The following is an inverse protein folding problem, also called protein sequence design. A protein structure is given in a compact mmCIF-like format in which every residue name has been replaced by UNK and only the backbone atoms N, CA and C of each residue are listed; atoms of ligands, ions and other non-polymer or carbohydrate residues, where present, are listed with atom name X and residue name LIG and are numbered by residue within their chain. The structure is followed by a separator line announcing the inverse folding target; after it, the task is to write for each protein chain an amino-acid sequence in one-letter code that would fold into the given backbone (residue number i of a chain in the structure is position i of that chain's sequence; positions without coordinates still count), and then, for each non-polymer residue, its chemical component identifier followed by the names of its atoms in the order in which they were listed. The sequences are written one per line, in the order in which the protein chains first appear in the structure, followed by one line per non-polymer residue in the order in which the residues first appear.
data_IF_275983130623
#
_entry.id   IF_275983130623
#
_cell.length_a   1.000
_cell.length_b   1.000
_cell.length_c   1.000
_cell.angle_alpha   90.00
_cell.angle_beta   90.00
_cell.angle_gamma   90.00
#
_symmetry.space_group_name_H-M   'P 1'
#
loop_
_entity.id
_entity.type
_entity.pdbx_description
1 polymer ?
#
# COMPACT_ATOMS: atom_id res chain seq x y z
N UNK A 1 59.29 1.77 33.17
CA UNK A 1 57.54 2.09 32.47
C UNK A 1 57.22 1.36 31.54
N UNK A 2 56.84 0.32 32.08
CA UNK A 2 56.05 -0.57 30.14
C UNK A 2 54.72 0.15 30.43
N UNK A 3 54.36 0.35 29.19
CA UNK A 3 52.86 0.64 29.11
C UNK A 3 52.84 -0.61 27.66
N UNK A 4 51.46 -1.20 28.16
CA UNK A 4 50.92 -2.40 27.25
C UNK A 4 50.14 -2.06 26.60
N UNK A 5 50.31 -2.15 25.28
CA UNK A 5 49.15 -1.99 24.38
C UNK A 5 47.91 -2.51 24.08
N UNK A 6 46.86 -1.78 24.74
CA UNK A 6 45.52 -2.23 24.76
C UNK A 6 45.01 -2.44 22.71
N UNK A 7 44.93 -3.32 22.55
CA UNK A 7 44.22 -3.37 20.93
C UNK A 7 42.60 -3.14 21.30
N UNK A 8 42.00 -2.55 20.50
CA UNK A 8 40.73 -2.55 20.49
C UNK A 8 39.95 -3.81 19.98
N UNK A 9 39.72 -4.67 20.76
CA UNK A 9 38.59 -5.81 20.09
C UNK A 9 37.63 -5.03 19.13
N UNK A 10 37.67 -4.82 17.84
CA UNK A 10 36.39 -4.55 16.79
C UNK A 10 35.30 -5.70 17.31
N UNK A 11 34.77 -5.37 18.04
CA UNK A 11 33.33 -6.38 17.64
C UNK A 11 33.05 -6.13 16.60
N UNK A 12 33.20 -7.65 15.71
CA UNK A 12 32.18 -7.23 14.89
C UNK A 12 30.92 -7.45 14.95
N UNK A 13 30.47 -6.68 14.86
CA UNK A 13 29.07 -6.81 14.65
C UNK A 13 28.72 -7.74 13.34
N UNK A 14 28.11 -8.94 13.81
CA UNK A 14 27.47 -9.83 13.24
C UNK A 14 26.19 -9.41 12.13
N UNK A 15 26.30 -8.41 11.08
CA UNK A 15 25.43 -8.57 10.56
C UNK A 15 24.96 -10.17 9.64
N UNK A 16 24.00 -10.31 10.52
CA UNK A 16 23.20 -11.22 10.08
C UNK A 16 22.71 -10.37 8.77
N UNK A 17 23.29 -11.03 7.86
CA UNK A 17 22.06 -10.67 6.32
C UNK A 17 20.54 -11.67 6.54
N UNK A 18 20.16 -11.05 7.09
CA UNK A 18 18.52 -11.04 7.04
C UNK A 18 18.29 -11.64 5.67
N UNK A 19 18.18 -12.83 5.52
CA UNK A 19 18.08 -13.78 4.08
C UNK A 19 16.43 -13.42 4.03
N UNK A 20 16.23 -12.10 3.00
CA UNK A 20 14.98 -11.24 2.71
C UNK A 20 14.02 -12.36 2.16
N UNK A 21 13.17 -13.02 3.03
CA UNK A 21 11.85 -14.04 2.77
C UNK A 21 11.53 -13.09 1.65
N UNK A 22 11.04 -13.64 0.72
CA UNK A 22 9.98 -13.25 -0.51
C UNK A 22 8.66 -12.84 0.29
N UNK A 23 7.92 -11.74 0.00
CA UNK A 23 6.47 -11.53 0.21
C UNK A 23 5.66 -12.63 0.03
N UNK A 24 5.06 -12.88 1.39
CA UNK A 24 4.07 -14.20 0.67
C UNK A 24 2.91 -13.82 0.22
N UNK A 25 2.81 -12.08 -0.80
CA UNK A 25 1.89 -12.45 -1.88
C UNK A 25 2.52 -12.12 -2.84
N UNK A 26 2.25 -12.66 -4.08
CA UNK A 26 3.34 -12.00 -5.68
C UNK A 26 2.96 -10.36 -6.40
N UNK A 27 4.10 -9.93 -6.57
CA UNK A 27 4.01 -8.41 -6.67
C UNK A 27 2.83 -8.45 -7.71
N UNK A 28 2.54 -9.22 -8.62
CA UNK A 28 1.39 -9.36 -9.56
C UNK A 28 0.11 -9.42 -9.19
N UNK A 29 -0.21 -9.99 -7.64
CA UNK A 29 -1.84 -9.74 -7.21
C UNK A 29 -1.81 -8.38 -6.25
N UNK A 30 -0.54 -7.51 -6.52
CA UNK A 30 -0.77 -6.70 -5.43
C UNK A 30 -1.01 -5.51 -6.63
N UNK A 31 -0.89 -5.58 -8.32
CA UNK A 31 -0.78 -4.64 -9.17
C UNK A 31 -2.44 -4.90 -9.74
N UNK A 32 -2.81 -6.34 -9.89
CA UNK A 32 -4.13 -6.34 -10.03
C UNK A 32 -5.19 -6.00 -8.76
N UNK A 33 -4.69 -6.05 -7.27
CA UNK A 33 -5.75 -5.44 -6.69
C UNK A 33 -5.51 -3.86 -7.18
N UNK A 34 -4.64 -3.21 -6.84
CA UNK A 34 -4.85 -1.76 -7.08
C UNK A 34 -5.28 -1.37 -8.90
N UNK A 35 -5.23 -2.38 -9.62
CA UNK A 35 -6.46 -2.19 -10.63
C UNK A 35 -7.92 -1.73 -10.31
N UNK A 36 -8.58 -3.46 -9.70
CA UNK A 36 -9.95 -3.43 -9.45
C UNK A 36 -9.95 -2.19 -8.65
N UNK A 37 -9.24 -1.75 -7.78
CA UNK A 37 -9.63 -0.75 -7.08
C UNK A 37 -10.18 0.57 -7.52
N UNK A 38 -8.50 0.77 -8.92
CA UNK A 38 -8.79 2.07 -9.34
C UNK A 38 -10.30 1.81 -10.51
N UNK A 39 -10.90 0.58 -11.24
CA UNK A 39 -11.74 0.47 -11.21
C UNK A 39 -13.66 0.40 -10.89
N UNK A 40 -13.13 0.50 -9.30
CA UNK A 40 -14.41 0.69 -8.64
C UNK A 40 -14.51 2.12 -8.72
N UNK A 41 -12.95 3.07 -8.12
CA UNK A 41 -13.22 4.19 -8.13
C UNK A 41 -13.86 4.66 -9.50
N UNK A 42 -13.52 3.93 -10.24
CA UNK A 42 -14.32 4.83 -11.74
C UNK A 42 -15.58 4.88 -11.63
N UNK A 43 -16.03 3.53 -11.41
CA UNK A 43 -17.47 3.17 -11.59
C UNK A 43 -18.35 4.14 -10.75
N UNK A 44 -17.88 4.34 -8.84
CA UNK A 44 -18.40 5.06 -8.33
C UNK A 44 -18.59 6.86 -8.55
N UNK A 45 -17.41 7.20 -9.16
CA UNK A 45 -17.34 8.49 -9.72
C UNK A 45 -18.48 8.72 -10.94
N UNK A 46 -18.56 7.93 -11.72
CA UNK A 46 -19.51 7.74 -13.04
C UNK A 46 -20.97 8.02 -11.88
N UNK A 47 -21.07 7.11 -11.38
CA UNK A 47 -22.65 6.83 -10.55
C UNK A 47 -22.67 7.83 -9.99
N UNK A 48 -21.67 8.82 -8.80
CA UNK A 48 -22.20 9.89 -8.20
C UNK A 48 -22.67 11.45 -9.54
N UNK A 49 -21.63 11.07 -10.54
CA UNK A 49 -21.97 12.35 -11.48
C UNK A 49 -23.09 12.08 -11.69
N UNK A 50 -23.56 10.86 -12.37
CA UNK A 50 -25.11 10.59 -12.49
C UNK A 50 -26.14 11.20 -11.57
N UNK A 51 -25.79 10.86 -10.57
CA UNK A 51 -26.57 11.45 -9.22
C UNK A 51 -26.94 12.44 -8.94
N UNK A 52 -25.44 13.12 -9.16
CA UNK A 52 -25.46 14.65 -8.78
C UNK A 52 -26.30 15.46 -10.17
N UNK A 53 -26.44 14.84 -10.89
CA UNK A 53 -26.65 15.05 -12.04
C UNK A 53 -28.07 15.52 -12.71
N UNK A 54 -28.52 14.54 -11.72
CA UNK A 54 -30.15 13.65 -12.19
C UNK A 54 -31.18 13.33 -10.61
N UNK A 55 -30.31 13.37 -9.71
CA UNK A 55 -31.08 13.21 -8.25
C UNK A 55 -31.34 14.04 -7.84
N UNK A 56 -32.53 14.17 -6.64
CA UNK A 56 -32.75 15.17 -5.77
C UNK A 56 -32.06 15.48 -4.51
N UNK A 57 -31.58 16.50 -4.36
CA UNK A 57 -30.17 16.46 -3.34
C UNK A 57 -30.41 16.07 -1.62
N UNK A 58 -32.18 16.30 -1.90
CA UNK A 58 -32.49 15.73 -1.00
C UNK A 58 -32.94 14.38 -0.18
N UNK A 59 -32.69 13.31 -1.15
CA UNK A 59 -32.49 12.01 -0.55
C UNK A 59 -31.09 11.70 0.07
N UNK A 60 -31.09 11.30 1.54
CA UNK A 60 -29.99 10.93 2.04
C UNK A 60 -29.06 9.66 1.47
N UNK A 61 -30.16 8.92 0.39
CA UNK A 61 -29.36 7.53 0.17
C UNK A 61 -28.33 8.40 -0.83
N UNK A 62 -28.08 9.39 -1.56
CA UNK A 62 -27.47 9.94 -2.07
C UNK A 62 -26.47 10.14 -1.83
N UNK A 63 -25.94 10.64 -0.53
CA UNK A 63 -25.18 11.13 0.53
C UNK A 63 -24.52 9.65 0.95
N UNK A 64 -25.10 8.56 1.23
CA UNK A 64 -24.28 7.66 1.44
C UNK A 64 -23.57 7.07 0.62
N UNK A 65 -24.06 7.06 -0.59
CA UNK A 65 -23.34 6.58 -2.25
C UNK A 65 -22.49 7.11 -2.08
N UNK A 66 -22.17 8.78 -2.31
CA UNK A 66 -21.22 9.51 -2.04
C UNK A 66 -19.96 8.63 -1.23
N UNK A 67 -20.18 9.14 0.28
CA UNK A 67 -19.33 8.82 0.93
C UNK A 67 -19.23 7.24 1.26
N UNK A 68 -19.79 6.12 0.56
CA UNK A 68 -19.03 5.07 -0.12
C UNK A 68 -17.85 5.20 -0.70
N UNK A 69 -17.73 6.12 -1.36
CA UNK A 69 -16.54 5.91 -2.88
C UNK A 69 -15.02 6.79 -2.07
N UNK A 70 -15.63 7.58 -0.74
CA UNK A 70 -14.60 7.68 0.10
C UNK A 70 -13.75 6.51 0.89
N UNK A 71 -14.63 5.72 0.90
CA UNK A 71 -13.68 4.81 1.63
C UNK A 71 -13.12 3.61 0.38
N UNK A 72 -13.63 3.57 -0.28
CA UNK A 72 -12.74 3.04 -1.66
C UNK A 72 -11.69 3.79 -2.04
N UNK A 73 -11.50 4.83 -2.07
CA UNK A 73 -10.04 5.79 -2.41
C UNK A 73 -9.40 5.30 -1.06
N UNK A 74 -10.21 5.52 -0.14
CA UNK A 74 -8.79 4.53 1.30
C UNK A 74 -8.20 3.30 0.62
N UNK A 75 -9.04 2.41 0.65
CA UNK A 75 -8.90 1.46 -0.01
C UNK A 75 -7.82 0.92 -1.14
N UNK A 76 -7.69 2.16 -1.81
CA UNK A 76 -6.42 1.69 -2.97
C UNK A 76 -5.48 2.97 -2.65
N UNK A 77 -5.06 3.54 -1.64
CA UNK A 77 -4.27 3.85 -1.08
C UNK A 77 -3.37 3.09 -0.09
N UNK A 78 -4.52 1.97 0.64
CA UNK A 78 -3.70 1.40 1.23
C UNK A 78 -3.34 -0.15 -0.03
N UNK A 79 -3.48 -0.30 -0.56
CA UNK A 79 -2.97 -1.38 -2.16
C UNK A 79 -2.35 -0.67 -2.47
N UNK A 80 -2.07 0.44 -2.77
CA UNK A 80 -1.16 0.71 -3.75
C UNK A 80 0.47 1.01 -2.37
N UNK A 81 0.06 1.19 -1.33
CA UNK A 81 0.93 1.34 -0.31
C UNK A 81 1.97 0.31 -0.02
N UNK A 82 0.85 -1.18 0.12
CA UNK A 82 0.88 -2.64 0.03
C UNK A 82 1.99 -2.86 -0.95
N UNK A 83 1.86 -2.89 -2.32
CA UNK A 83 2.60 -2.70 -3.65
C UNK A 83 3.97 -2.00 -3.67
N UNK A 84 3.87 -0.87 -2.76
CA UNK A 84 5.08 -0.48 -2.89
C UNK A 84 6.60 -1.25 -1.83
N UNK A 85 5.93 -1.46 -0.75
CA UNK A 85 6.52 -2.40 0.57
C UNK A 85 7.36 -3.58 -0.28
N UNK A 86 6.31 -4.02 -1.13
CA UNK A 86 6.73 -5.28 -1.69
C UNK A 86 7.56 -5.15 -3.62
N UNK A 87 7.24 -4.07 -3.77
CA UNK A 87 7.89 -3.94 -5.04
C UNK A 87 9.51 -3.92 -4.90
N UNK A 88 10.20 -3.52 -3.88
CA UNK A 88 11.47 -3.75 -3.94
C UNK A 88 12.11 -5.07 -3.06
N UNK A 89 11.66 -6.12 -2.91
CA UNK A 89 11.53 -7.29 -2.38
C UNK A 89 12.32 -7.77 -3.64
N UNK A 90 13.77 -8.28 -3.15
CA UNK A 90 14.44 -9.31 -4.22
C UNK A 90 13.52 -10.88 -4.07
N UNK A 91 13.70 -10.90 -5.29
CA UNK A 91 12.52 -12.00 -5.58
C UNK A 91 11.50 -11.81 -5.95
N UNK A 92 10.72 -10.31 -6.04
CA UNK A 92 9.52 -9.95 -6.80
C UNK A 92 9.54 -9.72 -8.60
N UNK A 93 10.67 -9.69 -9.11
CA UNK A 93 11.07 -9.62 -10.36
C UNK A 93 11.44 -10.15 -11.40
#
# INVERSE_FOLDING_TARGET
MSMDTASPTTAAASEATQESKPPRVPIERHVVTCVQELERIRANVDQTLYVMRHGQFDNPELWLTIGNISLHADQLLRSYEAYHEVRNCEGQA
#
